data_IF_962734513809
#
_entry.id   IF_962734513809
#
_cell.length_a   1.000
_cell.length_b   1.000
_cell.length_c   1.000
_cell.angle_alpha   90.00
_cell.angle_beta   90.00
_cell.angle_gamma   90.00
#
_symmetry.space_group_name_H-M   'P 1'
#
loop_
_entity.id
_entity.type
_entity.pdbx_description
1 polymer ?
#
# COMPACT_ATOMS: atom_id res chain seq x y z
N UNK A 1 19.68 8.21 -9.19
CA UNK A 1 17.93 7.90 -10.04
C UNK A 1 16.77 9.08 -9.01
N UNK A 2 16.51 9.81 -10.33
CA UNK A 2 15.09 10.34 -10.28
C UNK A 2 13.73 9.45 -9.60
N UNK A 3 12.56 10.05 -9.52
CA UNK A 3 11.96 8.94 -9.39
C UNK A 3 10.93 8.35 -10.23
N UNK A 4 11.38 9.14 -11.46
CA UNK A 4 10.62 8.40 -13.05
C UNK A 4 11.67 7.73 -13.53
N UNK A 5 12.81 7.51 -13.55
CA UNK A 5 14.34 6.84 -13.56
C UNK A 5 13.65 4.73 -12.63
N UNK A 6 13.56 5.55 -11.78
CA UNK A 6 12.39 4.48 -10.68
C UNK A 6 11.76 3.97 -11.12
N UNK A 7 10.53 4.24 -11.65
CA UNK A 7 9.40 4.24 -12.30
C UNK A 7 9.50 3.51 -13.28
N UNK A 8 10.17 3.86 -14.66
CA UNK A 8 10.63 3.05 -15.34
C UNK A 8 11.50 1.68 -15.59
N UNK A 9 12.84 1.93 -14.40
CA UNK A 9 13.52 0.69 -14.33
C UNK A 9 12.41 -0.67 -13.54
N UNK A 10 11.51 -0.11 -12.54
CA UNK A 10 10.40 -0.78 -12.22
C UNK A 10 9.39 -1.45 -13.36
N UNK A 11 8.88 -0.51 -13.95
CA UNK A 11 8.21 -1.44 -14.86
C UNK A 11 8.84 -2.73 -15.90
N UNK A 12 9.75 -1.92 -16.59
CA UNK A 12 10.86 -2.62 -17.67
C UNK A 12 10.82 -4.07 -16.46
N UNK A 13 11.51 -4.20 -15.29
CA UNK A 13 11.52 -5.35 -14.31
C UNK A 13 10.17 -6.19 -14.00
N UNK A 14 8.98 -5.40 -14.18
CA UNK A 14 7.82 -6.29 -14.22
C UNK A 14 7.34 -6.71 -15.05
N UNK A 15 7.65 -6.87 -16.07
CA UNK A 15 7.77 -6.96 -17.99
C UNK A 15 8.17 -8.27 -17.96
N UNK A 16 9.33 -8.10 -17.59
CA UNK A 16 10.62 -9.55 -17.58
C UNK A 16 9.56 -10.49 -16.49
N UNK A 17 9.33 -10.21 -15.62
CA UNK A 17 8.61 -11.34 -14.42
C UNK A 17 7.61 -11.40 -14.12
N UNK A 18 7.05 -10.96 -15.13
CA UNK A 18 4.92 -10.99 -14.62
C UNK A 18 4.76 -12.70 -14.96
N UNK A 19 5.24 -13.41 -16.23
CA UNK A 19 5.11 -14.15 -16.31
C UNK A 19 5.43 -15.58 -15.28
N UNK A 20 6.28 -15.43 -15.05
CA UNK A 20 7.34 -15.87 -13.18
C UNK A 20 6.49 -16.04 -12.47
N UNK A 21 5.86 -14.24 -12.28
CA UNK A 21 4.81 -14.30 -11.03
C UNK A 21 2.96 -14.82 -11.46
N UNK A 22 3.12 -15.09 -12.16
CA UNK A 22 1.32 -15.20 -13.05
C UNK A 22 1.55 -17.02 -12.42
N UNK A 23 2.64 -17.56 -13.01
CA UNK A 23 2.78 -18.99 -13.05
C UNK A 23 2.71 -19.60 -11.41
N UNK A 24 3.81 -18.26 -10.47
CA UNK A 24 3.62 -18.67 -9.20
C UNK A 24 2.46 -18.12 -8.64
N UNK A 25 1.21 -17.56 -8.88
CA UNK A 25 0.54 -17.42 -8.51
C UNK A 25 -0.49 -18.86 -8.90
N UNK A 26 -0.91 -18.86 -9.76
CA UNK A 26 -1.57 -20.19 -9.99
C UNK A 26 -1.55 -21.32 -9.67
N UNK A 27 -0.28 -21.66 -9.42
CA UNK A 27 0.33 -22.87 -8.70
C UNK A 27 -0.70 -22.79 -6.87
N UNK A 28 -0.03 -21.62 -6.72
CA UNK A 28 -0.87 -21.24 -4.96
C UNK A 28 -1.90 -21.19 -5.01
N UNK A 29 -2.79 -20.56 -5.78
CA UNK A 29 -3.91 -20.80 -6.02
C UNK A 29 -4.90 -21.98 -6.19
N UNK A 30 -4.09 -22.69 -7.25
CA UNK A 30 -4.68 -24.39 -7.33
C UNK A 30 -4.13 -25.30 -5.90
N UNK A 31 -3.15 -25.19 -5.16
CA UNK A 31 -3.17 -25.48 -3.83
C UNK A 31 -4.13 -25.19 -3.08
N UNK A 32 -4.82 -24.08 -3.01
CA UNK A 32 -5.45 -23.29 -1.76
C UNK A 32 -6.79 -24.34 -1.87
N UNK A 33 -7.27 -23.89 -3.51
CA UNK A 33 -8.27 -25.26 -3.63
C UNK A 33 -8.83 -26.76 -3.49
N UNK A 34 -7.36 -27.38 -3.80
CA UNK A 34 -7.06 -28.35 -3.18
C UNK A 34 -7.29 -28.86 -2.16
N UNK A 35 -6.67 -28.00 -0.79
CA UNK A 35 -6.77 -27.99 0.79
C UNK A 35 -8.43 -27.80 0.89
N UNK A 36 -8.99 -26.68 0.24
CA UNK A 36 -10.38 -26.53 0.48
C UNK A 36 -11.73 -28.10 0.01
N UNK A 37 -10.94 -28.17 -0.56
CA UNK A 37 -11.89 -29.44 -1.38
C UNK A 37 -11.83 -30.65 -0.47
N UNK A 38 -10.58 -31.15 0.41
CA UNK A 38 -10.38 -32.34 0.88
C UNK A 38 -10.49 -32.01 2.58
N UNK A 39 -11.25 -30.63 3.00
CA UNK A 39 -10.88 -30.01 4.42
C UNK A 39 -9.90 -30.37 4.77
N UNK A 40 -8.96 -30.35 4.48
CA UNK A 40 -7.44 -30.26 5.14
C UNK A 40 -7.45 -28.94 5.82
N UNK A 41 -6.59 -28.89 7.05
CA UNK A 41 -6.03 -28.03 7.36
C UNK A 41 -4.81 -27.46 5.91
N UNK A 42 -5.58 -26.09 6.08
CA UNK A 42 -4.47 -24.96 5.46
C UNK A 42 -2.90 -24.95 5.89
N UNK A 43 -1.53 -25.32 5.66
CA UNK A 43 -0.52 -25.52 6.20
C UNK A 43 0.13 -24.19 6.16
N UNK A 44 -0.16 -23.68 5.29
CA UNK A 44 0.06 -22.05 5.10
C UNK A 44 -1.12 -21.47 4.10
N UNK A 45 -0.82 -20.00 4.87
CA UNK A 45 -1.77 -18.87 3.94
C UNK A 45 -0.84 -18.13 3.58
N UNK A 46 0.62 -18.21 3.55
CA UNK A 46 1.20 -17.61 2.79
C UNK A 46 2.48 -18.09 1.79
N UNK A 47 3.29 -17.75 0.95
CA UNK A 47 3.99 -18.64 -0.22
C UNK A 47 4.76 -17.01 -0.31
N UNK A 48 5.56 -17.30 -0.39
CA UNK A 48 7.08 -16.06 -0.70
C UNK A 48 7.67 -16.77 -1.81
N UNK A 49 8.04 -16.16 -2.89
CA UNK A 49 9.14 -16.70 -4.12
C UNK A 49 10.01 -15.22 -4.37
N UNK A 50 11.24 -15.51 -4.68
CA UNK A 50 12.16 -14.30 -4.93
C UNK A 50 12.37 -14.71 -6.68
N UNK A 51 12.09 -13.87 -7.28
CA UNK A 51 12.55 -13.49 -8.87
C UNK A 51 13.26 -12.17 -9.49
N UNK A 52 14.76 -12.65 -10.00
CA UNK A 52 15.67 -12.39 -10.50
C UNK A 52 15.51 -11.69 -11.89
N UNK A 53 15.85 -10.62 -11.98
CA UNK A 53 15.66 -10.00 -13.39
C UNK A 53 17.27 -10.21 -14.40
N UNK A 54 17.42 -10.17 -15.44
CA UNK A 54 18.38 -9.75 -16.29
C UNK A 54 19.36 -8.74 -15.42
N UNK A 55 18.64 -7.19 -15.19
CA UNK A 55 19.38 -6.51 -14.84
C UNK A 55 19.84 -7.04 -13.27
N UNK A 56 19.87 -8.09 -12.64
CA UNK A 56 20.18 -8.49 -11.69
C UNK A 56 19.15 -7.90 -10.19
N UNK A 57 18.05 -7.27 -10.30
CA UNK A 57 17.55 -6.54 -9.66
C UNK A 57 17.00 -7.58 -8.75
N UNK A 58 16.18 -8.02 -7.45
CA UNK A 58 15.72 -9.11 -6.93
C UNK A 58 14.30 -8.78 -6.23
N UNK A 59 13.38 -9.06 -7.04
CA UNK A 59 11.94 -8.76 -6.82
C UNK A 59 11.48 -9.94 -5.35
N UNK A 60 10.66 -9.95 -4.64
CA UNK A 60 9.91 -10.50 -3.75
C UNK A 60 8.78 -10.22 -3.91
N UNK A 61 8.22 -11.83 -4.18
CA UNK A 61 6.58 -11.80 -4.19
C UNK A 61 5.67 -12.98 -3.18
N UNK A 62 4.80 -12.15 -2.75
CA UNK A 62 4.27 -13.09 -1.19
C UNK A 62 2.97 -12.62 -1.87
N UNK A 63 2.20 -14.04 -1.56
CA UNK A 63 1.16 -14.57 -2.00
C UNK A 63 0.59 -14.59 -0.77
N UNK A 64 -1.16 -14.20 -0.32
CA UNK A 64 -1.38 -14.56 0.86
C UNK A 64 -3.16 -14.40 0.74
N UNK A 65 -3.44 -15.49 1.58
CA UNK A 65 -4.65 -16.43 1.14
C UNK A 65 -5.59 -15.51 2.20
N UNK A 66 -6.53 -14.88 2.02
CA UNK A 66 -7.28 -13.86 2.91
C UNK A 66 -8.80 -14.74 3.05
N UNK A 67 -9.24 -15.42 2.69
CA UNK A 67 -10.35 -16.35 2.09
C UNK A 67 -11.44 -16.69 1.23
N UNK A 68 -12.71 -16.26 1.25
CA UNK A 68 -13.12 -16.32 0.03
C UNK A 68 -14.09 -14.85 -0.40
N UNK A 69 -14.25 -14.41 -1.93
CA UNK A 69 -14.89 -13.29 -2.13
C UNK A 69 -16.55 -13.94 -1.94
N UNK A 70 -17.30 -13.02 -1.75
CA UNK A 70 -18.79 -13.03 -1.75
C UNK A 70 -19.44 -13.93 -2.38
N UNK A 71 -18.99 -13.81 -3.98
CA UNK A 71 -19.42 -14.96 -5.18
C UNK A 71 -18.03 -16.26 -4.91
N UNK A 72 -17.69 -16.54 -3.76
CA UNK A 72 -17.51 -17.67 -3.45
C UNK A 72 -15.92 -18.00 -4.21
N UNK A 73 -14.92 -17.23 -4.81
CA UNK A 73 -14.39 -17.44 -5.13
C UNK A 73 -13.03 -17.04 -3.79
N UNK A 74 -11.77 -17.97 -4.56
CA UNK A 74 -10.66 -17.33 -3.59
C UNK A 74 -9.76 -16.60 -3.24
N UNK A 75 -10.02 -15.84 -2.46
CA UNK A 75 -9.09 -14.49 -2.56
C UNK A 75 -7.88 -14.91 -1.87
N UNK A 76 -6.92 -13.96 -2.83
CA UNK A 76 -5.58 -13.85 -2.63
C UNK A 76 -5.04 -12.66 -3.02
N UNK A 77 -4.51 -12.75 -2.48
CA UNK A 77 -3.28 -10.79 -2.37
C UNK A 77 -2.12 -11.43 -2.93
N UNK A 78 -1.27 -10.36 -3.40
CA UNK A 78 -0.16 -10.64 -4.24
C UNK A 78 0.63 -9.68 -3.71
N UNK A 79 1.55 -9.21 -3.17
CA UNK A 79 2.60 -8.25 -2.93
C UNK A 79 3.76 -8.49 -3.56
N UNK A 80 4.27 -8.02 -4.91
CA UNK A 80 5.55 -7.52 -5.29
C UNK A 80 6.21 -6.95 -5.21
N UNK A 81 7.24 -6.94 -4.80
CA UNK A 81 8.20 -5.74 -4.13
C UNK A 81 9.38 -5.95 -4.00
N UNK A 82 10.36 -4.79 -4.57
CA UNK A 82 11.98 -4.65 -3.83
C UNK A 82 12.46 -3.94 -3.27
N UNK A 83 13.47 -4.09 -2.36
CA UNK A 83 14.34 -3.06 -1.82
C UNK A 83 14.91 -2.35 -2.34
N UNK A 84 15.13 -0.97 -2.11
CA UNK A 84 15.91 -0.13 -2.85
C UNK A 84 16.48 0.81 -1.66
N UNK A 85 17.74 0.56 -1.87
CA UNK A 85 19.18 0.87 -1.25
C UNK A 85 19.59 2.20 -1.15
N UNK A 86 19.38 2.98 -0.52
CA UNK A 86 19.37 4.64 -0.56
C UNK A 86 20.22 5.16 0.61
N UNK A 87 21.20 6.35 0.25
CA UNK A 87 21.68 6.61 1.35
C UNK A 87 21.55 6.73 2.85
N UNK A 88 20.24 7.17 3.44
CA UNK A 88 19.64 7.20 4.60
C UNK A 88 18.99 6.01 5.29
N UNK A 89 19.09 4.99 4.44
CA UNK A 89 18.18 3.39 4.63
C UNK A 89 18.10 2.75 3.47
N UNK A 90 16.62 1.54 3.53
CA UNK A 90 16.05 1.01 2.95
C UNK A 90 14.58 1.45 2.57
N UNK A 91 13.95 1.73 1.19
CA UNK A 91 13.11 2.21 0.81
C UNK A 91 12.65 0.65 0.33
N UNK A 92 11.44 0.42 0.37
CA UNK A 92 10.37 -0.78 -0.36
C UNK A 92 9.28 -0.33 -1.43
N UNK A 93 9.98 -0.11 -2.51
CA UNK A 93 8.73 -0.48 -3.87
C UNK A 93 7.86 -1.29 -3.81
N UNK A 94 6.58 -0.94 -4.18
CA UNK A 94 5.60 -1.88 -4.22
C UNK A 94 4.75 -1.73 -5.26
N UNK A 95 4.38 -3.03 -6.26
CA UNK A 95 3.89 -2.64 -7.51
C UNK A 95 2.58 -3.64 -7.03
N UNK A 96 1.50 -2.16 -6.51
CA UNK A 96 -0.23 -2.59 -6.63
C UNK A 96 -1.04 -3.17 -7.54
N UNK A 97 -0.51 -2.81 -8.77
CA UNK A 97 -1.90 -3.03 -9.96
C UNK A 97 -0.77 -2.85 -10.92
N UNK A 98 -0.49 -4.19 -11.74
CA UNK A 98 -0.12 -4.08 -12.95
C UNK A 98 -0.83 -3.80 -14.32
N UNK A 99 -1.86 -3.67 -14.25
CA UNK A 99 -2.56 -3.30 -15.50
C UNK A 99 -2.58 -1.82 -15.18
N UNK A 100 -2.52 -1.11 -14.48
CA UNK A 100 -2.14 0.81 -14.39
C UNK A 100 -1.37 0.54 -13.82
N UNK A 101 -0.02 -0.07 -13.60
CA UNK A 101 1.12 0.31 -13.33
C UNK A 101 0.74 1.61 -12.29
N UNK A 102 0.77 0.86 -11.27
CA UNK A 102 1.01 1.78 -9.78
C UNK A 102 2.05 1.61 -8.91
N UNK A 103 3.43 2.21 -8.58
CA UNK A 103 4.13 1.83 -7.69
C UNK A 103 3.93 2.99 -6.87
N UNK A 104 3.80 1.99 -5.12
CA UNK A 104 3.86 2.52 -3.91
C UNK A 104 5.50 2.87 -3.25
N UNK A 105 6.06 3.46 -2.97
CA UNK A 105 7.05 3.26 -2.44
C UNK A 105 6.62 3.65 -0.79
N UNK A 106 7.36 2.99 0.19
CA UNK A 106 7.48 3.04 1.25
C UNK A 106 8.88 3.24 1.88
N UNK A 107 9.01 5.10 2.65
CA UNK A 107 10.19 4.77 2.49
C UNK A 107 11.22 4.52 4.20
N UNK A 108 12.00 4.40 4.33
CA UNK A 108 12.98 4.17 5.30
C UNK A 108 12.61 5.01 6.66
N UNK A 109 11.63 6.86 5.96
CA UNK A 109 11.81 7.27 7.16
C UNK A 109 10.39 7.14 7.63
N UNK A 110 9.50 6.59 6.88
CA UNK A 110 7.77 6.03 7.14
C UNK A 110 7.81 5.01 7.90
N UNK A 111 8.94 4.00 8.04
CA UNK A 111 8.92 2.87 8.06
C UNK A 111 9.54 3.49 9.93
N UNK A 112 10.66 3.61 9.96
CA UNK A 112 10.79 4.24 11.22
C UNK A 112 9.63 4.88 12.04
N UNK A 113 8.72 5.72 11.88
CA UNK A 113 7.80 6.33 12.59
C UNK A 113 6.82 5.19 12.44
N UNK A 114 6.01 4.64 11.25
CA UNK A 114 5.43 3.81 11.60
C UNK A 114 5.92 2.81 13.08
N UNK A 115 6.89 2.25 12.85
CA UNK A 115 7.33 1.26 14.12
C UNK A 115 7.39 2.31 15.50
N UNK A 116 8.22 3.67 15.45
CA UNK A 116 7.82 4.04 17.08
C UNK A 116 6.56 4.45 17.01
N UNK A 117 5.73 4.74 16.02
CA UNK A 117 4.44 5.49 16.58
C UNK A 117 2.97 4.43 16.97
N UNK A 118 3.06 3.62 15.88
CA UNK A 118 2.42 2.30 15.71
C UNK A 118 2.90 0.60 16.56
N UNK A 119 3.77 0.28 15.94
CA UNK A 119 4.29 -1.08 16.45
C UNK A 119 5.07 -0.83 17.50
N UNK A 120 6.08 -0.61 18.07
CA UNK A 120 6.49 -0.49 19.10
C UNK A 120 5.18 -0.22 20.50
N UNK A 121 4.32 1.03 20.76
CA UNK A 121 3.22 1.13 21.71
C UNK A 121 2.20 0.35 21.81
N UNK A 122 1.94 -0.62 20.21
CA UNK A 122 0.80 -1.52 20.53
C UNK A 122 1.43 -2.96 20.66
N UNK A 123 2.88 -3.11 20.86
CA UNK A 123 3.65 -4.10 21.49
C UNK A 123 3.26 -5.37 19.92
N UNK A 124 3.54 -4.84 19.16
CA UNK A 124 3.28 -5.69 18.09
C UNK A 124 4.24 -6.46 17.79
N UNK A 125 4.42 -8.19 17.50
CA UNK A 125 5.10 -9.33 17.39
C UNK A 125 5.23 -9.31 15.72
N UNK A 126 5.56 -8.87 14.99
CA UNK A 126 6.04 -9.38 13.33
C UNK A 126 6.23 -10.60 13.03
N UNK A 127 6.67 -11.35 14.04
CA UNK A 127 6.90 -12.57 13.69
C UNK A 127 7.90 -13.03 12.60
N UNK A 128 9.19 -11.91 12.16
CA UNK A 128 9.71 -12.12 11.55
C UNK A 128 9.26 -11.27 9.79
N UNK A 129 8.21 -10.85 9.81
CA UNK A 129 7.52 -9.98 9.18
C UNK A 129 8.09 -9.03 8.57
N UNK A 130 8.59 -7.94 7.70
CA UNK A 130 9.19 -6.96 7.47
C UNK A 130 8.11 -5.90 7.84
N UNK A 131 8.55 -4.50 8.50
CA UNK A 131 7.11 -3.66 8.81
C UNK A 131 6.54 -3.19 7.19
N UNK A 132 7.52 -3.31 5.89
CA UNK A 132 6.65 -2.30 5.23
C UNK A 132 5.77 -3.68 4.81
N UNK A 133 6.26 -5.07 5.05
CA UNK A 133 4.95 -5.82 4.39
C UNK A 133 3.65 -5.82 5.72
N UNK A 134 4.05 -5.82 6.65
CA UNK A 134 2.92 -5.59 7.40
C UNK A 134 2.40 -4.84 7.42
N UNK A 135 2.55 -3.60 7.25
CA UNK A 135 2.18 -2.27 6.88
C UNK A 135 0.79 -2.53 5.36
N UNK A 136 1.24 -2.85 4.59
CA UNK A 136 1.08 -3.11 3.57
C UNK A 136 -0.86 -4.25 3.31
N UNK A 137 -0.20 -5.20 4.40
CA UNK A 137 -1.10 -6.29 4.56
C UNK A 137 -2.14 -5.79 5.50
N UNK A 138 -1.82 -4.66 6.49
CA UNK A 138 -2.77 -4.25 7.58
C UNK A 138 -3.53 -3.43 7.41
N UNK A 139 -3.00 -2.63 6.01
CA UNK A 139 -4.03 -1.08 5.70
C UNK A 139 -4.18 -1.56 4.03
N UNK A 140 -4.99 -2.73 3.73
CA UNK A 140 -5.39 -2.44 2.73
C UNK A 140 -6.79 -1.56 2.36
N UNK A 141 -7.34 -1.30 3.70
CA UNK A 141 -8.33 -0.24 3.99
C UNK A 141 -8.26 0.81 3.46
N UNK A 142 -6.89 1.25 3.78
CA UNK A 142 -6.48 2.49 3.07
C UNK A 142 -7.47 3.32 2.32
N UNK A 143 -7.38 4.61 2.38
CA UNK A 143 -8.42 5.85 1.53
C UNK A 143 -7.88 6.83 1.77
N UNK A 144 -7.68 7.95 0.84
CA UNK A 144 -7.76 9.16 0.78
C UNK A 144 -8.29 9.96 1.78
N UNK A 145 -7.98 10.96 2.63
CA UNK A 145 -8.72 11.68 2.91
C UNK A 145 -9.30 13.01 2.39
N UNK A 146 -10.58 13.11 2.50
CA UNK A 146 -11.00 14.30 1.65
C UNK A 146 -10.36 15.82 2.48
N UNK A 147 -10.27 15.73 3.61
CA UNK A 147 -10.06 17.03 4.36
C UNK A 147 -8.36 17.57 4.20
N UNK A 148 -8.43 18.77 3.13
CA UNK A 148 -6.73 19.19 3.44
C UNK A 148 -6.25 20.05 4.35
N UNK A 149 -5.10 19.82 5.01
CA UNK A 149 -5.01 21.29 5.66
C UNK A 149 -5.11 22.70 4.57
N UNK A 150 -5.59 23.53 5.53
CA UNK A 150 -5.63 24.87 4.40
C UNK A 150 -4.55 25.95 4.51
N UNK A 151 -3.48 25.35 5.18
CA UNK A 151 -2.12 26.12 4.89
C UNK A 151 -1.69 25.79 3.99
N UNK A 152 -1.52 24.39 3.15
CA UNK A 152 -0.79 23.89 1.80
C UNK A 152 -1.61 24.52 -0.12
N UNK A 153 0.16 24.88 0.07
CA UNK A 153 -0.27 25.71 -1.71
C UNK A 153 -0.82 24.46 -2.28
N UNK A 154 -1.28 25.16 -3.61
CA UNK A 154 -1.47 24.71 -4.85
C UNK A 154 -0.89 23.66 -5.20
N UNK A 155 0.10 23.52 -4.90
CA UNK A 155 1.83 23.21 -5.47
C UNK A 155 1.55 21.49 -4.13
N UNK A 156 1.37 21.72 -3.04
CA UNK A 156 1.05 21.06 -2.24
C UNK A 156 0.33 20.03 -2.15
N UNK A 157 -1.28 20.88 -2.65
CA UNK A 157 -2.25 20.16 -2.74
C UNK A 157 -2.67 19.37 -3.66
N UNK A 158 -1.61 19.57 -4.79
CA UNK A 158 -1.34 18.75 -6.51
C UNK A 158 -0.48 17.81 -6.39
N UNK A 159 0.17 17.88 -5.06
CA UNK A 159 1.52 16.48 -4.44
C UNK A 159 1.35 15.76 -3.82
N UNK A 160 0.97 16.14 -2.55
CA UNK A 160 0.26 15.61 -1.36
C UNK A 160 -0.99 15.30 -1.22
N UNK A 161 -1.09 14.33 -0.18
CA UNK A 161 -2.35 13.94 0.18
C UNK A 161 -2.13 13.04 1.83
N UNK A 162 -3.52 13.11 2.23
CA UNK A 162 -3.42 12.06 3.64
C UNK A 162 -4.14 10.60 3.16
N UNK A 163 -3.54 9.49 3.37
CA UNK A 163 -4.33 8.35 3.65
C UNK A 163 -4.57 7.65 4.90
N UNK A 164 -5.90 7.32 5.15
CA UNK A 164 -6.13 7.35 6.37
C UNK A 164 -6.80 5.54 6.13
N UNK A 165 -6.05 4.86 7.36
CA UNK A 165 -6.17 3.34 7.80
C UNK A 165 -6.52 3.48 9.22
N UNK A 166 -7.25 2.41 9.55
CA UNK A 166 -7.69 1.70 10.99
C UNK A 166 -6.46 2.04 11.59
N UNK A 167 -5.19 1.76 11.21
CA UNK A 167 -3.89 2.09 11.79
C UNK A 167 -3.69 3.24 12.27
N UNK A 168 -4.08 4.69 11.36
CA UNK A 168 -3.35 5.89 11.82
C UNK A 168 -3.60 6.88 9.86
N UNK A 169 -2.80 8.20 10.09
CA UNK A 169 -2.61 8.56 8.98
C UNK A 169 -1.77 8.60 8.51
N UNK A 170 -1.27 8.41 6.94
CA UNK A 170 -0.10 8.39 6.25
C UNK A 170 -0.29 9.91 5.27
N UNK A 171 1.10 10.25 5.42
CA UNK A 171 1.01 11.69 4.61
C UNK A 171 2.34 10.85 3.22
N UNK A 172 1.63 11.08 2.19
CA UNK A 172 1.85 10.44 0.99
C UNK A 172 2.53 11.99 -0.23
N UNK A 173 3.45 11.19 -0.76
CA UNK A 173 3.88 12.79 -2.01
C UNK A 173 3.53 11.63 -3.37
N UNK A 174 2.40 12.40 -4.31
CA UNK A 174 2.17 11.86 -5.95
C UNK A 174 3.01 12.26 -6.82
N UNK A 175 4.17 11.24 -7.05
CA UNK A 175 4.74 11.79 -8.41
C UNK A 175 4.51 10.64 -9.74
N UNK A 176 4.09 11.22 -10.65
CA UNK A 176 4.07 10.63 -11.74
C UNK A 176 3.17 9.48 -11.80
N UNK A 177 3.08 8.21 -11.64
CA UNK A 177 2.42 6.84 -11.21
C UNK A 177 2.67 6.28 -10.05
N UNK A 178 3.68 6.94 -9.09
CA UNK A 178 4.48 6.70 -8.31
C UNK A 178 4.07 7.41 -6.80
N UNK A 179 3.56 6.47 -5.60
CA UNK A 179 2.87 7.27 -4.73
C UNK A 179 3.77 6.98 -3.60
N UNK A 180 4.46 7.89 -2.71
CA UNK A 180 5.30 7.64 -1.74
C UNK A 180 5.36 7.99 -0.37
N UNK A 181 4.99 7.26 0.67
CA UNK A 181 4.57 7.15 1.52
C UNK A 181 5.90 7.93 2.85
N UNK A 182 5.67 9.48 3.24
CA UNK A 182 6.71 10.52 3.66
C UNK A 182 6.94 9.66 5.13
N UNK A 183 5.19 9.83 5.99
CA UNK A 183 5.87 10.07 7.27
C UNK A 183 4.32 9.53 7.87
N UNK A 184 4.06 8.51 9.02
CA UNK A 184 2.93 8.23 9.81
C UNK A 184 2.78 9.03 10.58
N UNK A 185 1.60 8.82 11.26
CA UNK A 185 0.95 9.29 12.33
C UNK A 185 0.13 8.59 13.10
N UNK A 186 0.17 8.83 13.92
CA UNK A 186 -0.47 7.96 15.00
C UNK A 186 -2.11 8.47 15.02
N UNK A 187 -3.28 7.78 15.76
CA UNK A 187 -3.90 8.55 15.92
C UNK A 187 -3.95 9.26 17.38
N UNK A 188 -3.20 8.64 18.31
CA UNK A 188 -3.60 9.34 19.59
C UNK A 188 -2.31 10.34 19.60
N UNK A 189 -1.31 10.28 18.73
CA UNK A 189 -0.78 12.09 18.70
C UNK A 189 -0.98 12.78 17.88
N UNK A 190 -2.12 13.04 16.73
CA UNK A 190 -3.01 13.78 16.12
C UNK A 190 -3.42 14.99 16.84
N UNK A 191 -2.85 16.20 15.92
CA UNK A 191 -2.81 17.34 16.52
C UNK A 191 -4.93 17.28 16.38
N UNK A 192 -5.51 18.45 17.24
CA UNK A 192 -7.11 18.01 17.18
C UNK A 192 -7.72 18.20 15.43
N UNK A 193 -7.11 18.78 15.08
CA UNK A 193 -7.32 18.81 13.39
C UNK A 193 -6.98 17.51 12.78
N UNK A 194 -6.07 16.96 12.94
CA UNK A 194 -5.50 15.26 11.87
C UNK A 194 -6.64 14.47 12.91
N UNK A 195 -7.14 14.67 13.89
CA UNK A 195 -8.17 14.03 14.45
C UNK A 195 -9.51 14.24 14.22
N UNK A 196 -9.95 15.02 13.54
CA UNK A 196 -11.19 15.46 13.03
C UNK A 196 -11.38 15.37 11.53
N UNK A 197 -10.01 14.77 11.14
CA UNK A 197 -10.32 14.85 10.16
C UNK A 197 -10.43 13.19 9.74
N UNK A 198 -9.32 12.20 10.96
CA UNK A 198 -10.28 10.70 10.62
C UNK A 198 -11.39 10.47 11.30
N UNK A 199 -12.15 10.98 12.05
CA UNK A 199 -13.45 11.12 11.94
C UNK A 199 -14.51 11.68 11.25
N UNK A 200 -14.08 12.65 10.74
CA UNK A 200 -15.15 12.26 9.37
C UNK A 200 -14.68 11.68 8.16
N UNK A 201 -13.60 10.96 8.16
CA UNK A 201 -13.32 10.58 7.28
C UNK A 201 -14.02 8.64 7.48
N UNK A 202 -14.35 8.75 8.95
CA UNK A 202 -14.87 7.36 9.65
C UNK A 202 -16.50 7.39 9.23
N UNK A 203 -16.88 8.56 9.47
CA UNK A 203 -18.33 8.89 9.13
C UNK A 203 -18.52 8.79 7.94
N UNK A 204 -17.58 9.68 6.84
CA UNK A 204 -18.25 9.24 5.03
C UNK A 204 -17.84 7.74 4.91
N UNK A 205 -17.45 7.01 5.13
CA UNK A 205 -17.13 5.42 4.90
C UNK A 205 -18.33 4.80 5.66
N UNK A 206 -18.98 5.56 7.14
CA UNK A 206 -20.16 4.50 7.61
C UNK A 206 -21.59 5.09 6.67
N UNK A 207 -21.84 5.98 5.75
CA UNK A 207 -22.07 6.78 5.41
C UNK A 207 -22.05 6.35 3.69
N UNK A 208 -21.23 5.50 3.62
CA UNK A 208 -21.30 5.00 2.11
C UNK A 208 -21.04 5.95 1.25
N UNK A 209 -20.68 7.25 1.32
CA UNK A 209 -19.82 8.23 0.43
C UNK A 209 -18.53 8.25 0.12
N UNK A 210 -17.38 7.42 1.13
CA UNK A 210 -16.40 7.25 0.74
C UNK A 210 -16.30 5.81 -0.37
N UNK A 211 -16.14 6.42 -1.85
CA UNK A 211 -15.89 5.30 -2.92
C UNK A 211 -14.56 4.86 -2.66
N UNK A 212 -14.13 3.26 -2.64
CA UNK A 212 -12.67 3.08 -3.03
C UNK A 212 -12.82 3.47 -4.35
N UNK A 213 -11.89 4.69 -4.30
CA UNK A 213 -11.10 5.51 -5.30
C UNK A 213 -10.34 5.19 -5.73
N UNK A 214 -10.01 4.76 -7.07
CA UNK A 214 -8.42 4.73 -8.00
C UNK A 214 -7.84 6.12 -7.16
N UNK A 215 -6.30 5.20 -6.20
CA UNK A 215 -5.23 6.91 -6.42
C UNK A 215 -5.36 7.63 -7.13
N UNK A 216 -5.47 7.50 -8.53
CA UNK A 216 -4.87 8.45 -9.80
C UNK A 216 -6.48 9.02 -10.01
N UNK A 217 -7.57 8.86 -9.72
CA UNK A 217 -8.85 9.95 -9.68
C UNK A 217 -9.07 10.83 -8.33
N UNK A 218 -8.12 10.53 -7.54
CA UNK A 218 -7.81 10.81 -6.27
C UNK A 218 -7.76 12.58 -6.44
N UNK A 219 -6.74 13.14 -7.52
CA UNK A 219 -6.38 14.17 -7.28
C UNK A 219 -7.42 15.21 -8.29
N UNK A 220 -8.45 14.18 -8.99
CA UNK A 220 -9.48 15.18 -9.65
C UNK A 220 -10.72 15.84 -8.70
N UNK A 221 -10.66 14.49 -8.04
CA UNK A 221 -11.88 14.74 -6.52
C UNK A 221 -11.12 15.83 -5.76
N UNK A 222 -9.89 15.81 -5.41
CA UNK A 222 -9.73 16.97 -4.27
C UNK A 222 -9.57 18.30 -4.91
N UNK A 223 -9.43 18.38 -5.94
CA UNK A 223 -9.64 19.60 -6.65
C UNK A 223 -11.01 20.68 -6.74
N UNK A 224 -12.11 19.36 -6.94
CA UNK A 224 -13.25 19.81 -7.12
C UNK A 224 -13.71 20.04 -5.93
N UNK A 225 -13.40 19.73 -4.91
CA UNK A 225 -13.81 19.64 -3.47
C UNK A 225 -13.00 20.93 -2.90
N UNK A 226 -11.71 21.72 -3.39
CA UNK A 226 -11.60 22.41 -2.86
C UNK A 226 -12.19 23.71 -3.54
N UNK A 227 -12.55 23.35 -4.82
CA UNK A 227 -13.64 25.00 -5.54
C UNK A 227 -14.86 24.60 -4.58
N UNK A 228 -15.43 23.85 -4.36
CA UNK A 228 -16.51 24.35 -4.07
C UNK A 228 -16.87 24.81 -2.39
N UNK A 229 -15.65 24.88 -1.86
CA UNK A 229 -15.61 25.69 -0.42
C UNK A 229 -15.19 26.96 -0.24
N UNK A 230 -14.58 27.70 -1.79
CA UNK A 230 -14.98 29.14 -1.92
C UNK A 230 -16.33 29.79 -2.10
#
# INVERSE_FOLDING_TARGET
MTEEEIEQAAYKDYLEIRTRVQIAFERFAQSMRISGKHKRAIHSLSESHTLCTQARNTWNVNFRYTGYTPDGKINIVCYLYIPLRRENGVDYLFMNDPKCFKVERVSSHFLQRYKERYLDPAGIDLKGVHPAIYFMQNNEDRRQAYYLPKNWTDEELAEKCFLVSGQGLSLIKLCGKTLTYITFLDQENLSRYKAQVCEEEEYLHLMGKAKDSDILGLQAISKKLCADIE
#
